data_IF_732635725497
#
_entry.id   IF_732635725497
#
_cell.length_a   1.000
_cell.length_b   1.000
_cell.length_c   1.000
_cell.angle_alpha   90.00
_cell.angle_beta   90.00
_cell.angle_gamma   90.00
#
_symmetry.space_group_name_H-M   'P 1'
#
loop_
_entity.id
_entity.type
_entity.pdbx_description
1 polymer ?
#
# COMPACT_ATOMS: atom_id res chain seq x y z
N UNK A 1 -19.92 59.93 -3.61
CA UNK A 1 -21.16 59.22 -3.60
C UNK A 1 -20.61 57.86 -3.56
N UNK A 2 -21.32 57.21 -2.37
CA UNK A 2 -20.16 55.72 -1.93
C UNK A 2 -22.31 55.10 -3.07
N UNK A 3 -22.13 54.30 -3.71
CA UNK A 3 -22.52 53.60 -4.77
C UNK A 3 -22.93 52.21 -3.95
N UNK A 4 -23.66 52.11 -3.05
CA UNK A 4 -24.29 51.28 -1.85
C UNK A 4 -24.87 50.28 -2.69
N UNK A 5 -23.97 49.13 -3.56
CA UNK A 5 -24.75 48.20 -4.34
C UNK A 5 -25.36 47.24 -3.50
N UNK A 6 -26.71 47.02 -4.39
CA UNK A 6 -27.76 46.10 -3.42
C UNK A 6 -27.23 44.68 -3.37
N UNK A 7 -27.70 44.24 -2.45
CA UNK A 7 -27.71 42.72 -1.80
C UNK A 7 -27.42 41.60 -2.65
N UNK A 8 -28.70 41.59 -3.51
CA UNK A 8 -28.60 40.51 -4.69
C UNK A 8 -27.78 41.18 -5.98
N UNK A 9 -27.16 41.91 -5.85
CA UNK A 9 -25.77 42.72 -7.01
C UNK A 9 -24.74 41.81 -6.78
N UNK A 10 -24.50 41.94 -5.39
CA UNK A 10 -23.29 41.49 -4.57
C UNK A 10 -23.00 39.87 -4.51
N UNK A 11 -24.34 39.23 -4.65
CA UNK A 11 -24.59 38.08 -4.91
C UNK A 11 -24.36 37.26 -6.37
N UNK A 12 -24.64 38.32 -7.18
CA UNK A 12 -24.65 37.91 -8.49
C UNK A 12 -22.86 37.98 -9.31
N UNK A 13 -22.41 39.04 -8.22
CA UNK A 13 -21.15 39.07 -8.65
C UNK A 13 -19.85 38.04 -7.73
N UNK A 14 -20.65 37.52 -6.16
CA UNK A 14 -19.78 36.61 -5.73
C UNK A 14 -19.61 35.27 -6.15
N UNK A 15 -20.85 34.57 -6.94
CA UNK A 15 -21.25 33.65 -7.39
C UNK A 15 -19.89 33.35 -8.67
N UNK A 16 -19.58 34.16 -9.23
CA UNK A 16 -18.82 34.23 -10.70
C UNK A 16 -17.41 34.16 -10.06
N UNK A 17 -17.15 35.01 -8.93
CA UNK A 17 -15.65 34.94 -7.98
C UNK A 17 -15.50 33.66 -7.76
N UNK A 18 -15.82 32.97 -6.58
CA UNK A 18 -15.90 31.24 -6.75
C UNK A 18 -15.74 30.56 -7.07
N UNK A 19 -16.83 30.70 -8.77
CA UNK A 19 -16.37 29.51 -9.88
C UNK A 19 -14.91 29.98 -10.13
N UNK A 20 -14.16 31.10 -10.61
CA UNK A 20 -13.36 31.60 -11.05
C UNK A 20 -12.32 30.80 -10.01
N UNK A 21 -12.33 30.75 -8.80
CA UNK A 21 -11.06 30.48 -7.92
C UNK A 21 -11.48 29.19 -7.82
N UNK A 22 -12.48 28.18 -8.08
CA UNK A 22 -12.87 26.54 -8.11
C UNK A 22 -12.01 26.32 -9.61
N UNK A 23 -11.95 26.90 -10.36
CA UNK A 23 -11.40 26.86 -11.58
C UNK A 23 -9.96 26.93 -11.94
N UNK A 24 -9.65 27.95 -11.13
CA UNK A 24 -7.87 28.00 -10.94
C UNK A 24 -7.70 27.38 -10.50
N UNK A 25 -7.83 26.31 -9.33
CA UNK A 25 -7.65 25.60 -8.46
C UNK A 25 -7.64 24.19 -9.58
N UNK A 26 -8.68 23.66 -9.93
CA UNK A 26 -8.67 22.87 -11.08
C UNK A 26 -7.81 22.69 -12.06
N UNK A 27 -7.33 24.01 -12.44
CA UNK A 27 -6.16 24.06 -13.63
C UNK A 27 -5.34 24.06 -13.02
N UNK A 28 -4.60 24.42 -11.77
CA UNK A 28 -3.14 24.52 -10.74
C UNK A 28 -3.45 22.73 -10.77
N UNK A 29 -4.06 22.45 -10.50
CA UNK A 29 -4.13 20.46 -9.67
C UNK A 29 -3.42 19.92 -11.10
N UNK A 30 -4.32 19.65 -12.43
CA UNK A 30 -3.93 19.80 -13.94
C UNK A 30 -2.49 19.80 -14.52
N UNK A 31 -2.10 20.97 -13.67
CA UNK A 31 -0.85 20.92 -14.09
C UNK A 31 0.41 20.69 -13.69
N UNK A 32 -0.34 20.27 -12.21
CA UNK A 32 1.04 19.96 -11.41
C UNK A 32 0.75 18.57 -11.67
N UNK A 33 -0.20 17.58 -11.72
CA UNK A 33 -0.44 16.05 -12.17
C UNK A 33 0.60 15.95 -13.63
N UNK A 34 0.49 16.66 -14.35
CA UNK A 34 1.15 17.29 -16.16
C UNK A 34 2.47 17.13 -15.33
N UNK A 35 3.28 17.87 -14.35
CA UNK A 35 4.63 17.78 -13.83
C UNK A 35 5.21 16.41 -13.35
N UNK A 36 4.15 15.66 -12.52
CA UNK A 36 4.08 14.67 -11.48
C UNK A 36 4.25 13.58 -12.26
N UNK A 37 3.91 13.43 -13.74
CA UNK A 37 3.84 11.87 -14.72
C UNK A 37 4.29 12.43 -16.00
N UNK A 38 5.12 13.43 -15.72
CA UNK A 38 6.28 13.96 -16.99
C UNK A 38 6.85 12.53 -17.76
N UNK A 39 7.26 11.93 -16.96
CA UNK A 39 7.90 11.05 -17.36
C UNK A 39 7.01 9.93 -17.95
N UNK A 40 6.25 9.44 -17.29
CA UNK A 40 4.57 8.60 -18.36
C UNK A 40 4.48 9.08 -19.45
N UNK A 41 3.83 10.74 -19.71
CA UNK A 41 3.43 11.22 -20.77
C UNK A 41 5.08 10.78 -21.62
N UNK A 42 6.36 11.21 -21.93
CA UNK A 42 7.13 11.27 -22.58
C UNK A 42 6.87 9.67 -23.13
N UNK A 43 6.99 8.72 -22.25
CA UNK A 43 6.63 7.43 -22.49
C UNK A 43 5.57 7.07 -23.44
N UNK A 44 4.36 7.53 -23.22
CA UNK A 44 3.09 7.53 -24.00
C UNK A 44 2.86 8.11 -25.11
N UNK A 45 3.48 9.29 -25.48
CA UNK A 45 3.44 10.69 -26.34
C UNK A 45 4.66 11.45 -26.20
N UNK A 46 5.58 11.23 -26.95
CA UNK A 46 6.88 11.95 -26.29
C UNK A 46 7.34 13.36 -27.13
N UNK A 47 5.86 13.61 -27.90
CA UNK A 47 6.24 14.84 -28.72
C UNK A 47 4.83 15.84 -29.38
N UNK A 48 3.62 15.39 -28.40
CA UNK A 48 2.38 15.23 -28.69
C UNK A 48 1.99 16.85 -27.59
N UNK A 49 1.16 17.74 -27.85
CA UNK A 49 0.55 19.00 -26.96
C UNK A 49 -0.47 18.25 -26.42
N UNK A 50 -0.21 17.82 -24.83
CA UNK A 50 -0.99 17.36 -24.23
C UNK A 50 -2.22 18.43 -24.33
N UNK A 51 -3.57 17.16 -24.12
CA UNK A 51 -4.93 18.36 -23.88
C UNK A 51 -5.35 17.82 -22.25
N UNK A 52 -6.20 18.59 -21.46
CA UNK A 52 -6.61 18.17 -20.38
C UNK A 52 -7.01 16.84 -20.14
N UNK A 53 -7.95 16.46 -21.36
CA UNK A 53 -8.09 14.80 -21.22
C UNK A 53 -7.43 14.22 -21.10
N UNK A 54 -6.18 14.18 -22.37
CA UNK A 54 -4.82 13.21 -22.26
C UNK A 54 -4.49 13.16 -20.92
N UNK A 55 -4.00 14.38 -20.05
CA UNK A 55 -3.42 14.55 -19.10
C UNK A 55 -4.00 13.72 -17.77
N UNK A 56 -5.49 13.83 -18.07
CA UNK A 56 -6.62 13.09 -16.68
C UNK A 56 -6.66 11.35 -17.41
N UNK A 57 -6.43 11.28 -18.73
CA UNK A 57 -6.36 9.44 -19.45
C UNK A 57 -5.18 9.10 -18.42
N UNK A 58 -4.13 9.60 -18.96
CA UNK A 58 -2.83 8.65 -18.39
C UNK A 58 -2.92 8.73 -16.84
N UNK A 59 -3.27 9.73 -16.19
CA UNK A 59 -3.22 9.92 -14.79
C UNK A 59 -4.03 8.37 -14.04
N UNK A 60 -5.33 8.44 -14.98
CA UNK A 60 -6.09 7.07 -14.37
C UNK A 60 -5.42 5.63 -14.61
N UNK A 61 -4.99 5.90 -15.87
CA UNK A 61 -4.18 4.71 -16.49
C UNK A 61 -3.08 4.32 -15.30
N UNK A 62 -1.72 5.30 -15.21
CA UNK A 62 -1.44 5.11 -13.95
C UNK A 62 -1.66 4.58 -12.42
N UNK A 63 -2.22 5.44 -12.23
CA UNK A 63 -3.10 5.03 -10.52
C UNK A 63 -3.83 3.26 -10.84
N UNK A 64 -4.24 3.24 -12.08
CA UNK A 64 -4.92 1.81 -12.11
C UNK A 64 -3.44 0.78 -12.11
N UNK A 65 -2.56 1.38 -12.60
CA UNK A 65 -1.01 0.41 -12.94
C UNK A 65 -0.72 0.49 -11.38
N UNK A 66 -0.21 1.46 -10.58
CA UNK A 66 -0.01 1.45 -9.40
C UNK A 66 -0.61 0.29 -8.52
N UNK A 67 -1.90 0.82 -8.71
CA UNK A 67 -2.96 0.15 -8.11
C UNK A 67 -3.12 -1.13 -7.52
N UNK A 68 -2.64 -2.08 -8.88
CA UNK A 68 -2.76 -3.40 -9.32
C UNK A 68 -1.11 -3.83 -8.56
N UNK A 69 -0.51 -3.37 -8.95
CA UNK A 69 1.27 -3.55 -8.73
C UNK A 69 1.19 -3.02 -6.73
N UNK A 70 0.93 -2.45 -6.14
CA UNK A 70 0.53 -2.42 -4.28
C UNK A 70 -0.32 -3.50 -4.11
N UNK A 71 -0.93 -4.01 -4.32
CA UNK A 71 -2.12 -4.73 -4.05
C UNK A 71 -1.37 -6.35 -3.94
N UNK A 72 -0.73 -6.41 -5.17
CA UNK A 72 0.37 -7.84 -5.16
C UNK A 72 1.29 -7.78 -3.91
N UNK A 73 2.32 -6.51 -4.67
CA UNK A 73 3.36 -6.63 -3.72
C UNK A 73 3.34 -6.39 -2.15
N UNK A 74 1.92 -5.69 -1.70
CA UNK A 74 1.70 -5.47 -0.80
C UNK A 74 1.20 -6.93 -0.01
N UNK A 75 0.53 -7.89 -0.36
CA UNK A 75 0.08 -8.86 0.16
C UNK A 75 1.37 -9.84 0.04
N UNK A 76 2.07 -9.93 -0.91
CA UNK A 76 3.19 -11.09 -0.57
C UNK A 76 4.47 -10.08 0.54
N UNK A 77 4.83 -9.02 0.50
CA UNK A 77 6.12 -8.24 1.30
C UNK A 77 4.70 -8.82 2.96
N UNK A 78 4.01 -8.43 3.22
CA UNK A 78 3.02 -8.67 4.43
C UNK A 78 3.14 -9.71 4.94
N UNK A 79 2.62 -11.09 3.64
CA UNK A 79 2.94 -12.62 4.35
C UNK A 79 4.27 -12.82 4.22
N UNK A 80 5.10 -12.60 4.20
CA UNK A 80 6.62 -12.91 3.83
C UNK A 80 7.15 -12.34 5.21
N UNK A 81 6.75 -11.10 5.81
CA UNK A 81 7.35 -10.48 6.70
C UNK A 81 6.34 -10.84 7.94
N UNK A 82 5.38 -11.12 7.88
CA UNK A 82 4.35 -11.72 9.13
C UNK A 82 5.26 -13.35 9.04
N UNK A 83 5.70 -13.86 8.17
CA UNK A 83 6.17 -15.43 8.39
C UNK A 83 7.81 -14.82 9.02
N UNK A 84 8.53 -14.37 8.46
CA UNK A 84 9.69 -14.05 8.86
C UNK A 84 9.90 -13.91 10.06
N UNK A 85 9.24 -12.75 10.16
CA UNK A 85 8.81 -11.99 12.40
C UNK A 85 8.50 -13.57 13.44
N UNK A 86 7.57 -13.99 12.78
CA UNK A 86 7.03 -14.95 13.69
C UNK A 86 8.03 -16.15 13.84
N UNK A 87 8.71 -16.56 12.78
CA UNK A 87 9.63 -17.69 12.42
C UNK A 87 10.83 -17.06 12.99
N UNK A 88 11.17 -15.99 13.29
CA UNK A 88 12.64 -15.24 14.17
C UNK A 88 12.54 -14.64 15.46
N UNK A 89 10.83 -15.09 15.69
CA UNK A 89 10.46 -14.88 17.18
C UNK A 89 10.31 -16.29 17.84
N UNK A 90 10.37 -16.81 17.03
CA UNK A 90 9.78 -18.73 18.04
C UNK A 90 11.03 -19.41 17.76
N UNK A 91 12.12 -18.76 17.10
CA UNK A 91 13.95 -19.61 17.26
C UNK A 91 14.35 -18.48 17.78
N UNK A 92 14.32 -17.52 18.51
CA UNK A 92 14.77 -16.89 19.17
C UNK A 92 13.56 -17.11 20.69
N UNK A 93 12.80 -17.51 20.94
CA UNK A 93 12.11 -18.37 22.25
C UNK A 93 12.90 -19.75 22.52
N UNK A 94 12.89 -20.39 21.33
CA UNK A 94 13.57 -21.76 21.21
C UNK A 94 15.15 -21.32 21.92
N UNK A 95 15.65 -21.06 21.16
CA UNK A 95 16.95 -20.38 21.76
C UNK A 95 17.04 -20.09 23.33
N UNK A 96 16.86 -19.05 23.50
CA UNK A 96 16.14 -19.00 25.29
C UNK A 96 16.17 -19.76 25.99
N UNK A 97 14.70 -20.98 25.45
CA UNK A 97 14.68 -21.70 26.47
C UNK A 97 15.59 -22.95 26.62
N UNK A 98 17.05 -23.05 25.09
CA UNK A 98 17.84 -24.24 25.61
C UNK A 98 18.90 -23.70 26.40
N UNK A 99 19.14 -22.22 26.23
CA UNK A 99 20.07 -21.55 27.16
C UNK A 99 19.80 -21.32 28.62
N UNK A 100 18.77 -21.48 28.84
CA UNK A 100 18.27 -21.54 30.27
C UNK A 100 18.12 -22.37 31.72
N UNK A 101 18.50 -23.74 30.71
CA UNK A 101 18.94 -24.80 31.49
C UNK A 101 20.35 -25.17 31.70
N UNK A 102 20.87 -24.97 33.28
CA UNK A 102 22.45 -25.82 33.16
C UNK A 102 21.92 -26.66 33.85
N UNK A 103 22.33 -28.18 34.15
CA UNK A 103 23.93 -28.13 32.66
C UNK A 103 23.28 -28.43 31.15
N UNK A 104 24.01 -27.86 30.63
CA UNK A 104 23.60 -28.23 29.09
C UNK A 104 24.06 -29.61 28.63
N UNK A 105 22.43 -30.70 27.99
CA UNK A 105 23.18 -31.74 27.46
C UNK A 105 23.82 -31.28 26.20
N UNK A 106 24.86 -32.15 25.59
CA UNK A 106 25.60 -32.07 24.43
C UNK A 106 24.28 -31.76 23.28
N UNK A 107 22.97 -32.48 23.33
CA UNK A 107 21.92 -32.50 22.43
C UNK A 107 21.66 -31.19 22.44
N UNK A 108 21.40 -30.03 23.50
CA UNK A 108 21.23 -28.64 23.37
C UNK A 108 22.14 -27.85 22.63
N UNK A 109 23.56 -27.71 22.79
CA UNK A 109 24.76 -27.35 22.60
C UNK A 109 24.51 -28.21 20.59
N UNK A 110 24.34 -29.03 20.54
CA UNK A 110 24.40 -28.97 18.87
C UNK A 110 23.27 -28.29 18.53
N UNK A 111 21.79 -28.42 18.79
CA UNK A 111 21.23 -27.82 18.68
C UNK A 111 21.03 -25.99 18.82
N UNK A 112 21.24 -25.60 19.22
CA UNK A 112 21.65 -23.81 19.93
C UNK A 112 22.94 -23.60 18.36
N UNK A 113 23.82 -24.49 17.98
CA UNK A 113 24.87 -24.34 16.67
C UNK A 113 24.40 -24.80 15.51
N UNK A 114 23.16 -25.59 15.35
CA UNK A 114 22.44 -25.68 14.53
C UNK A 114 21.48 -24.78 13.97
N UNK A 115 20.51 -23.79 14.87
CA UNK A 115 20.12 -23.20 15.04
C UNK A 115 20.57 -21.97 14.29
N UNK A 116 22.28 -21.24 15.01
CA UNK A 116 23.00 -20.35 14.44
C UNK A 116 23.41 -20.40 13.00
N UNK A 117 23.73 -21.52 12.68
CA UNK A 117 24.39 -22.01 11.51
C UNK A 117 23.22 -21.81 10.28
N UNK A 118 21.96 -21.87 10.79
CA UNK A 118 20.68 -21.90 9.66
C UNK A 118 20.31 -20.51 9.75
N UNK A 119 20.69 -19.51 11.11
CA UNK A 119 20.44 -18.30 10.70
C UNK A 119 21.11 -17.67 9.64
N UNK A 120 23.01 -17.83 9.71
CA UNK A 120 23.84 -17.10 8.76
C UNK A 120 23.89 -17.71 7.03
N UNK A 121 22.88 -18.61 7.04
CA UNK A 121 22.86 -19.62 5.26
C UNK A 121 22.16 -18.79 4.62
N UNK A 122 21.01 -17.61 5.74
CA UNK A 122 19.88 -17.02 4.71
C UNK A 122 20.07 -15.85 4.62
N UNK A 123 21.25 -14.95 4.65
CA UNK A 123 21.65 -14.02 4.24
C UNK A 123 22.58 -14.15 3.07
N UNK A 124 23.16 -15.10 2.11
CA UNK A 124 23.91 -15.29 0.88
C UNK A 124 22.73 -15.90 0.28
N UNK A 125 22.55 -14.99 -0.92
CA UNK A 125 21.55 -15.08 -2.41
C UNK A 125 19.99 -15.32 -2.08
N UNK A 126 19.85 -14.01 -2.46
CA UNK A 126 18.29 -13.65 -2.79
C UNK A 126 18.26 -14.70 -4.68
N UNK A 127 17.19 -15.73 -4.60
CA UNK A 127 16.75 -16.34 -5.48
C UNK A 127 15.81 -17.35 -5.07
N UNK A 128 14.57 -16.71 -5.62
CA UNK A 128 12.89 -17.40 -5.71
C UNK A 128 12.64 -18.12 -5.78
N UNK A 129 13.04 -19.51 -6.26
CA UNK A 129 13.02 -20.33 -6.58
C UNK A 129 13.90 -21.47 -5.47
N UNK A 130 12.77 -22.84 -4.92
CA UNK A 130 12.45 -23.36 -4.23
C UNK A 130 12.86 -23.60 -2.66
N UNK A 131 11.80 -22.99 -1.55
CA UNK A 131 11.74 -23.80 -0.40
C UNK A 131 10.23 -23.93 -0.10
N UNK A 132 10.08 -25.67 -0.76
CA UNK A 132 8.28 -26.34 0.00
C UNK A 132 8.21 -25.51 1.62
N UNK A 133 7.37 -25.68 1.50
CA UNK A 133 7.36 -25.46 2.97
C UNK A 133 7.37 -26.66 3.84
N UNK A 134 7.64 -26.87 4.86
CA UNK A 134 7.21 -28.23 5.81
C UNK A 134 6.01 -27.98 5.97
N UNK A 135 5.50 -29.35 5.98
CA UNK A 135 4.05 -29.48 6.22
C UNK A 135 3.88 -29.59 7.16
N UNK A 136 3.11 -28.64 8.33
CA UNK A 136 2.48 -28.45 9.35
C UNK A 136 1.90 -29.82 9.42
N UNK A 137 1.85 -30.74 10.68
CA UNK A 137 0.62 -31.44 11.79
C UNK A 137 0.04 -30.46 12.08
N UNK A 138 -0.91 -30.82 11.92
CA UNK A 138 -2.38 -30.44 12.85
C UNK A 138 -2.92 -29.19 12.31
N UNK A 139 -3.98 -29.65 11.74
CA UNK A 139 -5.65 -28.79 11.32
C UNK A 139 -6.49 -29.66 12.87
N UNK A 140 -6.51 -28.84 13.92
CA UNK A 140 -7.30 -28.62 14.78
C UNK A 140 -8.39 -27.81 14.14
N UNK A 141 -9.42 -28.18 13.97
CA UNK A 141 -10.67 -27.50 13.45
C UNK A 141 -11.36 -26.71 14.65
N UNK A 142 -10.68 -25.63 14.68
CA UNK A 142 -11.63 -24.14 15.14
C UNK A 142 -12.99 -23.65 14.75
N UNK A 143 -14.01 -24.55 15.27
CA UNK A 143 -15.30 -23.87 14.36
C UNK A 143 -15.61 -22.01 14.89
N UNK A 144 -15.34 -21.62 13.59
CA UNK A 144 -16.06 -20.35 13.84
C UNK A 144 -17.61 -20.07 14.04
N UNK A 145 -18.28 -19.07 14.64
CA UNK A 145 -19.33 -18.54 14.40
C UNK A 145 -19.06 -17.29 13.84
N UNK A 146 -20.64 -17.67 12.87
CA UNK A 146 -21.28 -16.63 11.74
C UNK A 146 -21.24 -14.97 12.06
N UNK A 147 -20.75 -14.17 11.32
CA UNK A 147 -20.54 -12.80 11.38
C UNK A 147 -21.55 -12.00 10.29
N UNK A 148 -22.51 -11.56 10.60
CA UNK A 148 -23.53 -11.41 9.73
C UNK A 148 -22.83 -9.85 9.34
N UNK A 149 -22.78 -10.34 7.97
CA UNK A 149 -22.45 -8.71 7.02
C UNK A 149 -23.75 -8.00 6.98
N UNK A 150 -23.38 -6.57 7.32
CA UNK A 150 -24.52 -5.56 6.97
C UNK A 150 -23.64 -4.68 5.67
N UNK A 151 -24.32 -4.47 5.02
CA UNK A 151 -23.30 -3.96 2.97
C UNK A 151 -23.99 -3.05 3.82
N UNK A 152 -22.78 -2.13 3.46
CA UNK A 152 -22.31 -0.28 3.81
C UNK A 152 -23.09 -0.05 2.21
N UNK A 153 -24.02 0.52 2.35
CA UNK A 153 -24.87 0.96 1.08
C UNK A 153 -23.39 2.25 0.34
N UNK A 154 -23.71 2.26 -0.76
CA UNK A 154 -22.71 3.68 -1.87
C UNK A 154 -23.12 4.82 -1.26
N UNK A 155 -21.82 5.25 -0.36
CA UNK A 155 -22.17 6.85 -0.56
C UNK A 155 -22.69 7.51 -2.10
N UNK A 156 -23.74 7.97 -2.58
CA UNK A 156 -24.10 8.42 -3.39
C UNK A 156 -23.40 10.11 -3.74
N UNK A 157 -22.41 9.88 -4.72
CA UNK A 157 -22.11 11.53 -5.07
C UNK A 157 -22.62 12.24 -5.81
N UNK A 158 -22.85 13.65 -4.88
CA UNK A 158 -23.54 14.51 -5.41
C UNK A 158 -22.68 15.53 -6.27
N UNK A 159 -22.60 15.89 -7.51
CA UNK A 159 -22.16 16.87 -8.02
C UNK A 159 -23.04 18.40 -7.54
N UNK A 160 -22.93 19.72 -7.40
CA UNK A 160 -22.93 20.48 -7.07
C UNK A 160 -23.67 21.30 -7.75
#
# INVERSE_FOLDING_TARGET
>A
MEEKLLPKEKNKLRKPVVEKMRRDRINSSIEQLKLLLEKEFQRHQPNSKLEKADILEVAVSYLKQQSQLQDQTFIHKTLEQDFNSGYLRCLKEALHFLSYYEPKKETQVQLIKHFCKAQMGADVMYSPAMRSPPLSPCLFARKQPAQKTVAAAPTIWRPW
#
